data_IF_775446446060
#
_entry.id   IF_775446446060
#
_cell.length_a   1.000
_cell.length_b   1.000
_cell.length_c   1.000
_cell.angle_alpha   90.00
_cell.angle_beta   90.00
_cell.angle_gamma   90.00
#
_symmetry.space_group_name_H-M   'P 1'
#
loop_
_entity.id
_entity.type
_entity.pdbx_description
1 polymer ?
#
# COMPACT_ATOMS: atom_id res chain seq x y z
N UNK A 1 -20.28 -3.47 -13.64
CA UNK A 1 -19.56 -4.75 -14.36
C UNK A 1 -18.45 -4.22 -14.85
N UNK A 2 -16.96 -3.89 -14.14
CA UNK A 2 -16.17 -3.36 -14.42
C UNK A 2 -14.97 -4.43 -15.38
N UNK A 3 -15.11 -4.78 -16.66
CA UNK A 3 -14.16 -5.24 -17.12
C UNK A 3 -12.97 -4.73 -16.60
N UNK A 4 -11.87 -4.97 -15.98
CA UNK A 4 -10.64 -4.43 -15.37
C UNK A 4 -9.94 -5.30 -16.62
N UNK A 5 -9.49 -5.12 -17.89
CA UNK A 5 -8.52 -5.09 -19.07
C UNK A 5 -7.37 -5.85 -18.10
N UNK A 6 -7.09 -6.74 -18.08
CA UNK A 6 -5.64 -7.23 -17.29
C UNK A 6 -4.60 -6.20 -17.97
N UNK A 7 -4.41 -4.94 -17.14
CA UNK A 7 -3.26 -4.39 -17.26
C UNK A 7 -1.95 -4.82 -16.89
N UNK A 8 -1.45 -5.60 -18.25
CA UNK A 8 -0.09 -6.29 -18.58
C UNK A 8 0.91 -5.83 -17.40
N UNK A 9 0.83 -6.16 -16.22
CA UNK A 9 2.10 -5.93 -15.46
C UNK A 9 3.56 -6.13 -16.26
N UNK A 10 4.13 -5.14 -15.98
CA UNK A 10 5.38 -4.72 -15.95
C UNK A 10 6.38 -5.31 -15.70
N UNK A 11 6.41 -5.48 -14.54
CA UNK A 11 6.98 -6.67 -13.58
C UNK A 11 7.28 -7.85 -13.61
N UNK A 12 5.58 -8.93 -14.23
CA UNK A 12 5.80 -9.97 -15.04
C UNK A 12 6.49 -10.21 -16.27
N UNK A 13 6.37 -9.18 -17.04
CA UNK A 13 6.85 -9.11 -18.67
C UNK A 13 7.90 -9.48 -17.93
N UNK A 14 8.99 -8.26 -17.48
CA UNK A 14 10.08 -8.19 -17.63
C UNK A 14 10.83 -9.62 -16.68
N UNK A 15 10.03 -10.33 -16.02
CA UNK A 15 10.51 -12.00 -15.48
C UNK A 15 10.21 -12.68 -16.42
N UNK A 16 9.08 -12.81 -17.30
CA UNK A 16 9.53 -13.82 -18.24
C UNK A 16 10.14 -13.67 -19.63
N UNK A 17 10.57 -11.99 -19.79
CA UNK A 17 11.25 -12.04 -20.90
C UNK A 17 12.91 -12.39 -19.94
N UNK A 18 13.52 -12.41 -18.88
CA UNK A 18 14.58 -12.72 -18.21
C UNK A 18 14.94 -14.01 -17.90
N UNK A 19 13.33 -14.59 -17.67
CA UNK A 19 13.38 -16.23 -18.17
C UNK A 19 13.71 -17.31 -18.90
N UNK A 20 13.18 -16.30 -20.08
CA UNK A 20 12.84 -16.80 -21.77
C UNK A 20 14.52 -16.85 -22.39
N UNK A 21 15.37 -15.00 -21.66
CA UNK A 21 16.26 -15.32 -22.37
C UNK A 21 17.79 -15.89 -21.73
N UNK A 22 17.47 -16.58 -20.29
CA UNK A 22 18.73 -17.49 -19.80
C UNK A 22 18.28 -18.93 -20.68
N UNK A 23 17.11 -19.41 -20.77
CA UNK A 23 17.02 -20.62 -21.62
C UNK A 23 17.03 -20.33 -23.01
N UNK A 24 16.79 -19.01 -24.11
CA UNK A 24 16.84 -19.60 -25.29
C UNK A 24 15.70 -20.14 -25.75
N UNK A 25 16.09 -20.80 -26.94
CA UNK A 25 14.85 -21.39 -27.57
C UNK A 25 14.56 -22.85 -27.08
N UNK A 26 15.08 -23.28 -25.99
CA UNK A 26 14.76 -24.18 -25.52
C UNK A 26 13.78 -24.23 -23.77
N UNK A 27 13.24 -22.91 -23.60
CA UNK A 27 12.43 -22.30 -22.58
C UNK A 27 10.99 -23.07 -22.92
N UNK A 28 10.32 -22.72 -24.13
CA UNK A 28 8.77 -23.55 -24.26
C UNK A 28 9.25 -24.42 -23.96
N UNK A 29 9.89 -25.81 -25.16
CA UNK A 29 9.67 -27.32 -24.82
C UNK A 29 9.91 -27.33 -23.27
N UNK A 30 11.19 -27.21 -22.83
CA UNK A 30 11.48 -27.62 -21.50
C UNK A 30 10.26 -26.85 -20.51
N UNK A 31 9.28 -25.84 -20.35
CA UNK A 31 8.38 -25.55 -19.83
C UNK A 31 7.63 -26.85 -19.87
N UNK A 32 6.77 -26.83 -21.20
CA UNK A 32 5.75 -27.97 -21.85
C UNK A 32 6.30 -29.48 -21.13
N UNK A 33 7.16 -30.14 -20.99
CA UNK A 33 7.86 -31.16 -20.86
C UNK A 33 7.33 -31.04 -19.38
N UNK A 34 7.78 -30.20 -18.35
CA UNK A 34 7.67 -30.10 -17.12
C UNK A 34 6.43 -29.97 -16.78
N UNK A 35 5.62 -29.17 -17.67
CA UNK A 35 4.07 -29.25 -17.09
C UNK A 35 3.54 -30.63 -16.99
N UNK A 36 3.61 -31.26 -18.34
CA UNK A 36 3.11 -32.58 -18.45
C UNK A 36 3.35 -33.61 -17.47
N UNK A 37 4.87 -33.69 -17.54
CA UNK A 37 6.20 -34.24 -16.25
C UNK A 37 5.40 -34.44 -15.16
N UNK A 38 4.64 -33.33 -14.57
CA UNK A 38 4.19 -32.57 -13.43
C UNK A 38 2.72 -33.26 -13.53
N UNK A 39 1.56 -32.78 -14.73
CA UNK A 39 0.32 -33.45 -14.37
C UNK A 39 0.28 -34.75 -14.42
N UNK A 40 1.11 -35.53 -14.67
CA UNK A 40 0.83 -36.96 -14.90
C UNK A 40 1.68 -37.81 -13.49
N UNK A 41 2.64 -37.14 -13.05
CA UNK A 41 3.04 -37.57 -11.84
C UNK A 41 2.31 -36.76 -10.59
N UNK A 42 1.82 -35.82 -10.85
CA UNK A 42 0.36 -35.73 -10.06
C UNK A 42 -0.65 -36.67 -9.72
N UNK A 43 -1.09 -37.26 -11.05
CA UNK A 43 -2.03 -38.17 -10.97
C UNK A 43 -1.87 -39.87 -10.70
N UNK A 44 -0.11 -39.84 -10.53
CA UNK A 44 0.11 -41.52 -10.29
C UNK A 44 0.54 -41.22 -8.55
N UNK A 45 1.46 -40.15 -8.25
CA UNK A 45 1.88 -39.74 -6.71
C UNK A 45 1.35 -38.43 -6.41
N UNK A 46 0.13 -38.04 -6.61
CA UNK A 46 -0.41 -36.87 -5.97
C UNK A 46 0.36 -35.79 -5.94
N UNK A 47 0.38 -34.58 -5.03
CA UNK A 47 1.08 -33.77 -4.85
C UNK A 47 2.74 -33.90 -5.12
N UNK A 48 3.13 -34.76 -4.65
CA UNK A 48 4.55 -35.19 -4.85
C UNK A 48 4.73 -35.28 -6.21
N UNK A 49 4.02 -35.96 -7.16
CA UNK A 49 4.27 -35.51 -8.58
C UNK A 49 4.53 -34.10 -9.67
N UNK A 50 4.33 -33.19 -8.99
CA UNK A 50 4.56 -31.59 -8.89
C UNK A 50 5.87 -31.10 -8.02
N UNK A 51 7.03 -31.59 -8.08
CA UNK A 51 8.37 -31.04 -8.11
C UNK A 51 9.26 -30.68 -9.03
N UNK A 52 8.71 -31.23 -10.06
CA UNK A 52 9.69 -30.78 -11.13
C UNK A 52 9.44 -29.18 -11.74
N UNK A 53 7.90 -28.81 -11.22
CA UNK A 53 7.88 -27.19 -11.06
C UNK A 53 8.60 -26.61 -10.20
N UNK A 54 8.48 -27.23 -9.45
CA UNK A 54 9.21 -26.13 -8.04
C UNK A 54 10.30 -25.13 -8.64
N UNK A 55 11.37 -26.00 -9.33
CA UNK A 55 12.43 -24.73 -10.24
C UNK A 55 12.23 -23.54 -10.55
N UNK A 56 10.86 -23.86 -11.76
CA UNK A 56 10.44 -23.12 -12.46
C UNK A 56 9.54 -21.94 -11.36
N UNK A 57 8.93 -22.06 -10.66
CA UNK A 57 8.07 -21.14 -9.75
C UNK A 57 9.07 -20.40 -8.50
N UNK A 58 10.17 -21.35 -8.10
CA UNK A 58 11.11 -20.24 -7.50
C UNK A 58 12.03 -19.48 -8.39
N UNK A 59 12.47 -19.73 -9.75
CA UNK A 59 13.02 -18.76 -10.56
C UNK A 59 12.28 -17.66 -11.19
N UNK A 60 11.28 -17.98 -11.22
CA UNK A 60 9.95 -17.02 -11.84
C UNK A 60 9.69 -15.93 -10.48
N UNK A 61 9.57 -16.60 -9.06
CA UNK A 61 9.81 -16.34 -7.51
C UNK A 61 10.58 -15.00 -7.88
N UNK A 62 11.63 -15.60 -7.67
CA UNK A 62 13.36 -14.67 -7.98
C UNK A 62 13.51 -13.32 -8.83
N UNK A 63 13.00 -13.85 -10.17
CA UNK A 63 12.96 -13.09 -11.23
C UNK A 63 11.98 -11.91 -10.81
N UNK A 64 10.91 -12.29 -10.52
CA UNK A 64 9.47 -11.03 -10.33
C UNK A 64 10.00 -10.09 -8.89
N UNK A 65 10.69 -10.90 -8.13
CA UNK A 65 10.96 -9.80 -6.70
C UNK A 65 12.30 -9.18 -7.67
N UNK A 66 13.19 -9.71 -8.11
CA UNK A 66 14.33 -8.35 -9.15
C UNK A 66 13.87 -7.48 -9.70
N UNK A 67 12.26 -8.53 -10.69
CA UNK A 67 12.34 -6.90 -11.53
C UNK A 67 11.77 -5.72 -10.77
N UNK A 68 10.95 -6.32 -9.57
CA UNK A 68 10.21 -5.64 -9.17
C UNK A 68 11.26 -4.34 -7.98
N UNK A 69 12.15 -4.84 -7.82
CA UNK A 69 13.61 -4.31 -7.51
C UNK A 69 13.80 -2.74 -8.14
N UNK A 70 14.43 -3.71 -9.27
CA UNK A 70 14.14 -2.43 -10.56
C UNK A 70 13.39 -1.58 -10.76
N UNK A 71 11.96 -2.08 -11.34
CA UNK A 71 10.99 -1.16 -11.49
C UNK A 71 11.29 0.31 -10.10
N UNK A 72 11.25 0.13 -8.93
CA UNK A 72 10.92 1.01 -7.60
C UNK A 72 12.81 1.64 -7.85
N UNK A 73 13.77 1.09 -8.50
CA UNK A 73 15.11 1.79 -8.35
C UNK A 73 14.83 2.93 -9.28
N UNK A 74 14.39 2.30 -10.86
CA UNK A 74 14.08 2.81 -12.05
C UNK A 74 13.39 4.26 -12.11
N UNK A 75 12.15 4.01 -10.77
CA UNK A 75 11.05 5.13 -10.22
C UNK A 75 11.75 6.09 -9.74
N UNK A 76 12.48 5.80 -8.62
CA UNK A 76 13.07 6.54 -7.73
C UNK A 76 14.54 7.39 -8.44
N UNK A 77 14.75 6.54 -9.47
CA UNK A 77 16.20 7.31 -10.41
C UNK A 77 15.54 8.18 -11.16
N UNK A 78 14.17 8.21 -11.79
CA UNK A 78 13.74 9.24 -13.05
C UNK A 78 13.03 10.45 -11.88
N UNK A 79 12.55 10.00 -10.65
CA UNK A 79 12.28 11.62 -9.87
C UNK A 79 13.20 11.65 -9.00
N UNK A 80 14.40 11.95 -8.98
CA UNK A 80 16.02 12.39 -8.29
C UNK A 80 15.81 12.06 -7.04
N UNK A 81 15.22 10.50 -6.87
CA UNK A 81 14.66 10.44 -5.36
C UNK A 81 15.37 9.16 -4.79
N UNK A 82 15.90 8.72 -3.80
CA UNK A 82 16.58 7.91 -3.10
C UNK A 82 15.99 6.47 -2.86
N UNK A 83 16.23 5.45 -2.91
CA UNK A 83 15.83 3.77 -3.56
C UNK A 83 16.30 3.67 -2.24
N UNK A 84 15.58 2.56 -1.27
CA UNK A 84 16.43 1.28 -0.64
C UNK A 84 15.89 0.13 -0.66
N UNK A 85 16.00 -0.91 -0.46
CA UNK A 85 15.70 -2.46 -1.15
C UNK A 85 14.16 -2.55 0.29
N UNK A 86 14.41 -1.74 1.65
CA UNK A 86 13.15 -2.09 2.84
C UNK A 86 13.73 -1.43 3.91
N UNK A 87 12.59 -1.16 4.58
CA UNK A 87 12.20 -0.07 6.11
C UNK A 87 12.24 -0.93 6.94
N UNK A 88 12.01 0.10 8.05
CA UNK A 88 11.56 -0.87 9.38
C UNK A 88 10.49 -0.43 10.38
N UNK A 89 9.46 -1.38 9.86
CA UNK A 89 8.09 -0.99 10.67
C UNK A 89 8.10 -0.58 12.51
N UNK A 90 9.40 -1.06 13.09
CA UNK A 90 9.25 -1.18 14.54
C UNK A 90 9.19 0.34 14.87
N UNK A 91 9.91 1.58 14.38
CA UNK A 91 9.43 2.81 13.94
C UNK A 91 7.75 3.37 13.45
N UNK A 92 7.17 2.62 13.00
CA UNK A 92 5.70 3.29 12.34
C UNK A 92 4.91 2.89 13.35
N UNK A 93 4.41 4.89 13.54
CA UNK A 93 2.89 4.55 14.84
C UNK A 93 1.37 4.51 14.30
N UNK A 94 1.86 4.35 12.81
CA UNK A 94 -0.04 4.37 12.23
C UNK A 94 -0.49 3.04 12.57
N UNK A 95 -1.52 3.05 12.75
CA UNK A 95 -2.79 2.27 13.24
C UNK A 95 -2.38 0.82 12.11
N UNK A 96 -2.38 1.28 10.50
CA UNK A 96 -2.33 0.25 9.68
C UNK A 96 -1.02 -0.53 9.60
N UNK A 97 -0.07 -0.42 10.46
CA UNK A 97 0.75 -1.15 11.03
C UNK A 97 0.59 -1.89 11.62
N UNK A 98 -0.15 -2.12 12.58
CA UNK A 98 -0.13 -2.53 14.15
C UNK A 98 -0.80 -4.18 13.98
N UNK A 99 -1.89 -4.60 12.55
CA UNK A 99 -2.54 -6.18 12.09
C UNK A 99 -1.12 -6.74 12.00
N UNK A 100 -1.83 -8.09 12.21
CA UNK A 100 -1.04 -9.38 12.19
C UNK A 100 0.57 -9.43 12.38
N UNK A 101 1.27 -10.04 11.45
CA UNK A 101 2.56 -10.59 12.09
C UNK A 101 3.65 -10.66 10.52
N UNK A 102 4.65 -11.03 10.86
CA UNK A 102 5.85 -10.80 9.86
C UNK A 102 5.85 -9.57 8.63
N UNK A 103 5.41 -8.79 9.35
CA UNK A 103 5.45 -7.15 8.99
C UNK A 103 6.95 -7.17 7.66
N UNK A 104 6.66 -6.34 6.77
CA UNK A 104 7.77 -5.95 5.65
C UNK A 104 7.66 -4.64 5.36
N UNK A 105 8.42 -4.14 5.02
CA UNK A 105 8.29 -2.89 4.27
C UNK A 105 9.30 -2.63 3.27
N UNK A 106 8.70 -3.70 2.10
CA UNK A 106 10.40 -3.62 1.18
C UNK A 106 10.17 -2.51 -0.25
N UNK A 107 10.96 -2.39 -0.78
CA UNK A 107 10.94 -0.67 -1.61
C UNK A 107 10.87 0.52 -1.58
N UNK A 108 11.47 0.93 -0.39
CA UNK A 108 11.48 2.22 0.05
C UNK A 108 11.91 3.28 -1.09
N UNK A 109 11.64 4.47 -1.28
CA UNK A 109 11.42 5.51 -2.01
C UNK A 109 11.55 6.29 -1.52
N UNK A 110 12.49 7.17 -0.94
CA UNK A 110 12.19 8.20 -0.34
C UNK A 110 12.85 10.07 -1.08
N UNK A 111 11.98 11.00 -1.14
CA UNK A 111 12.32 12.02 -1.21
C UNK A 111 11.97 13.30 -1.12
N UNK A 112 11.69 14.54 -1.41
CA UNK A 112 10.53 15.83 -1.31
C UNK A 112 9.76 16.00 -2.13
N UNK A 113 8.27 16.07 -1.17
CA UNK A 113 6.99 16.40 -2.58
C UNK A 113 6.55 17.84 -1.67
N UNK A 114 6.30 18.95 -2.67
CA UNK A 114 5.80 20.26 -1.84
C UNK A 114 6.27 20.78 -0.67
N UNK A 115 8.03 20.66 -0.97
CA UNK A 115 8.66 21.11 0.71
C UNK A 115 8.66 20.19 1.50
N UNK A 116 8.43 19.18 1.56
CA UNK A 116 7.96 17.96 2.45
C UNK A 116 8.63 16.39 2.32
N UNK A 117 9.49 16.12 3.35
CA UNK A 117 9.82 14.70 3.73
C UNK A 117 8.79 14.25 2.76
N UNK A 118 8.99 12.77 1.69
CA UNK A 118 7.92 12.45 1.43
C UNK A 118 8.37 10.87 0.84
N UNK A 119 7.60 9.50 1.35
CA UNK A 119 7.97 7.85 1.29
C UNK A 119 6.75 7.58 0.28
N UNK A 120 6.93 6.95 -0.85
CA UNK A 120 6.59 6.02 -1.29
C UNK A 120 7.04 4.26 -1.03
N UNK A 121 6.55 3.19 -0.75
CA UNK A 121 6.93 2.10 -0.39
C UNK A 121 5.79 1.01 -0.36
N UNK A 122 6.24 -0.20 -0.13
CA UNK A 122 5.06 -1.14 -0.14
C UNK A 122 4.89 -2.18 1.31
N UNK A 123 3.93 -1.92 2.13
CA UNK A 123 3.91 -2.69 3.12
C UNK A 123 3.12 -4.13 3.32
N UNK A 124 3.56 -4.80 3.70
CA UNK A 124 2.69 -6.55 3.60
C UNK A 124 3.15 -7.13 5.38
N UNK A 125 1.83 -7.82 5.59
CA UNK A 125 1.69 -8.34 7.11
C UNK A 125 1.32 -9.46 6.70
N UNK A 126 0.71 -10.18 7.71
CA UNK A 126 0.33 -11.69 7.95
C UNK A 126 -0.74 -12.41 8.45
N UNK A 127 -1.93 -12.13 8.75
CA UNK A 127 -2.74 -12.84 9.46
C UNK A 127 -2.68 -14.14 9.32
N UNK A 128 -3.52 -15.08 10.52
CA UNK A 128 -3.90 -16.22 10.92
C UNK A 128 -2.52 -17.19 10.44
N UNK A 129 -2.69 -18.29 11.01
CA UNK A 129 -1.47 -19.39 11.18
C UNK A 129 -1.52 -20.33 10.13
N UNK A 130 -0.89 -21.65 9.82
CA UNK A 130 -0.58 -22.54 8.89
C UNK A 130 -1.50 -22.53 8.02
N UNK A 131 -2.48 -23.64 7.51
CA UNK A 131 -3.33 -23.73 6.14
C UNK A 131 -4.33 -22.24 5.97
N UNK A 132 -4.96 -21.70 7.10
CA UNK A 132 -5.41 -20.44 7.07
C UNK A 132 -4.55 -18.86 7.12
N UNK A 133 -3.38 -18.98 6.51
CA UNK A 133 -2.49 -17.81 6.85
C UNK A 133 -2.73 -16.76 5.50
N UNK A 134 -2.86 -15.99 5.76
CA UNK A 134 -3.07 -14.54 4.68
C UNK A 134 -2.02 -13.81 4.88
N UNK A 135 -1.71 -13.46 3.95
CA UNK A 135 -0.52 -12.35 3.28
C UNK A 135 -1.40 -11.00 2.67
N UNK A 136 -1.14 -9.65 3.80
CA UNK A 136 -2.01 -8.58 3.05
C UNK A 136 -0.84 -7.36 2.82
N UNK A 137 -1.20 -6.85 1.28
CA UNK A 137 -0.38 -6.29 0.91
C UNK A 137 -0.62 -4.42 0.32
N UNK A 138 -0.07 -3.96 0.70
CA UNK A 138 -0.74 -1.76 0.71
C UNK A 138 0.81 -1.67 0.41
N UNK A 139 0.05 -0.49 -0.76
CA UNK A 139 1.40 0.74 -1.20
C UNK A 139 0.96 1.97 -0.40
N UNK A 140 1.94 2.59 -0.11
CA UNK A 140 1.58 3.73 1.42
C UNK A 140 2.04 5.10 0.87
N UNK A 141 1.89 5.95 0.45
CA UNK A 141 2.63 7.19 0.31
C UNK A 141 2.15 8.01 1.47
N UNK A 142 3.26 8.72 1.73
CA UNK A 142 3.41 9.12 3.46
C UNK A 142 4.06 10.29 3.62
N UNK A 143 3.71 12.03 3.93
CA UNK A 143 4.51 12.83 3.62
C UNK A 143 4.83 13.48 5.04
N UNK A 144 5.53 13.96 5.28
CA UNK A 144 5.99 14.26 7.08
C UNK A 144 5.70 16.22 6.93
N UNK A 145 5.07 16.74 7.90
CA UNK A 145 5.11 18.35 8.45
C UNK A 145 5.35 18.97 8.87
N UNK A 146 5.61 20.04 9.81
CA UNK A 146 5.85 20.64 10.55
C UNK A 146 5.05 20.60 12.12
N UNK A 147 3.97 20.42 11.79
CA UNK A 147 2.95 21.02 12.48
C UNK A 147 2.28 19.56 13.48
N UNK A 148 1.71 19.77 14.38
CA UNK A 148 1.17 17.97 14.87
C UNK A 148 -0.37 18.51 14.72
N UNK A 149 -1.23 17.12 15.13
CA UNK A 149 -2.60 17.28 15.04
C UNK A 149 -2.78 15.79 15.79
N UNK A 150 -3.91 15.76 15.99
CA UNK A 150 -4.63 14.16 16.90
C UNK A 150 -4.83 13.10 15.60
N UNK A 151 -4.54 12.03 16.78
CA UNK A 151 -4.72 10.83 15.38
C UNK A 151 -6.08 10.93 14.82
N UNK A 152 -5.95 10.54 13.76
CA UNK A 152 -7.10 10.37 13.01
C UNK A 152 -7.00 9.19 11.60
N UNK A 153 -8.35 8.97 11.41
CA UNK A 153 -8.29 7.44 10.19
C UNK A 153 -9.57 8.00 9.80
N UNK A 154 -9.51 8.26 8.24
CA UNK A 154 -10.33 8.38 7.48
C UNK A 154 -10.31 7.08 6.27
N UNK A 155 -11.31 6.01 7.00
CA UNK A 155 -11.56 5.03 6.32
C UNK A 155 -12.39 5.13 5.50
N UNK A 156 -11.95 4.47 3.80
CA UNK A 156 -12.59 4.62 2.63
C UNK A 156 -13.19 2.85 2.76
N UNK A 157 -14.24 2.89 2.95
CA UNK A 157 -15.32 1.86 2.63
C UNK A 157 -15.31 0.94 1.43
N UNK A 158 -14.48 1.24 0.71
CA UNK A 158 -13.93 0.04 -0.60
C UNK A 158 -12.61 -0.25 -0.61
N UNK A 159 -12.01 0.71 0.49
CA UNK A 159 -10.14 -0.09 0.24
C UNK A 159 -10.00 -1.36 1.07
N UNK A 160 -11.13 -1.96 2.03
CA UNK A 160 -11.25 -3.34 2.55
C UNK A 160 -10.03 -2.95 3.01
N UNK A 161 -9.55 -2.41 3.91
CA UNK A 161 -8.19 -2.58 4.65
C UNK A 161 -9.35 -3.11 5.92
N UNK A 162 -8.98 -3.67 7.34
CA UNK A 162 -9.55 -4.25 8.52
C UNK A 162 -8.72 -3.16 9.68
N UNK A 163 -8.93 -1.95 9.92
CA UNK A 163 -8.00 -1.21 10.99
C UNK A 163 -9.46 -1.33 12.34
N UNK A 164 -10.37 -2.48 11.70
CA UNK A 164 -11.98 -2.19 12.74
C UNK A 164 -12.06 -0.61 13.11
N UNK A 165 -12.54 -0.75 14.11
CA UNK A 165 -13.38 0.67 14.52
C UNK A 165 -11.84 1.26 15.95
N UNK A 166 -11.09 2.01 15.11
CA UNK A 166 -9.76 2.31 15.98
C UNK A 166 -9.95 3.46 16.96
N UNK A 167 -11.14 3.96 17.39
CA UNK A 167 -11.85 5.18 17.95
C UNK A 167 -13.08 5.40 17.83
N UNK A 168 -13.86 6.78 17.99
CA UNK A 168 -14.73 7.27 18.20
C UNK A 168 -15.18 7.69 16.77
N UNK A 169 -16.16 7.16 15.87
CA UNK A 169 -16.61 7.58 14.59
C UNK A 169 -17.12 9.16 14.90
N UNK A 170 -16.55 9.86 14.53
CA UNK A 170 -16.80 11.37 14.25
C UNK A 170 -17.46 11.96 12.88
N UNK A 171 -18.81 11.98 13.21
CA UNK A 171 -20.22 12.27 12.39
C UNK A 171 -19.56 13.10 11.33
N UNK A 172 -19.68 12.52 9.85
CA UNK A 172 -19.91 13.41 8.96
C UNK A 172 -21.08 13.63 8.11
N UNK A 173 -21.41 14.83 7.07
CA UNK A 173 -22.75 14.85 6.65
C UNK A 173 -22.72 13.91 5.61
N UNK A 174 -24.23 13.35 5.57
CA UNK A 174 -24.60 11.99 5.14
C UNK A 174 -24.02 11.63 3.71
N UNK A 175 -23.43 12.14 2.73
CA UNK A 175 -23.19 11.74 1.53
C UNK A 175 -22.05 11.08 1.47
N UNK A 176 -20.86 11.45 2.64
CA UNK A 176 -19.95 11.08 2.93
C UNK A 176 -20.00 10.01 3.37
N UNK A 177 -20.79 9.79 4.34
CA UNK A 177 -20.71 8.44 5.55
C UNK A 177 -21.01 6.93 4.57
N UNK A 178 -21.83 7.42 3.35
CA UNK A 178 -21.57 6.56 2.34
C UNK A 178 -20.95 5.94 1.73
N UNK A 179 -19.50 6.81 1.95
CA UNK A 179 -17.95 6.20 1.17
C UNK A 179 -17.00 6.28 2.20
N UNK A 180 -16.83 7.22 3.22
CA UNK A 180 -15.75 7.47 4.03
C UNK A 180 -16.38 7.02 5.46
N UNK A 181 -15.71 6.73 6.45
CA UNK A 181 -16.26 7.08 7.85
C UNK A 181 -15.03 7.57 8.34
N UNK A 182 -14.85 8.46 9.86
CA UNK A 182 -13.87 9.32 10.04
C UNK A 182 -14.16 9.26 11.45
N UNK A 183 -12.79 8.63 11.98
CA UNK A 183 -12.41 8.18 13.25
C UNK A 183 -11.29 9.06 14.07
N UNK A 184 -11.24 9.50 15.09
CA UNK A 184 -10.57 9.91 16.13
C UNK A 184 -11.03 9.85 17.64
N UNK A 185 -9.76 10.40 18.38
CA UNK A 185 -10.53 10.58 20.26
C UNK A 185 -11.38 11.27 20.03
N UNK A 186 -12.48 10.98 21.20
CA UNK A 186 -13.23 11.94 21.28
C UNK A 186 -13.35 13.31 21.74
N UNK A 187 -12.36 13.84 22.04
CA UNK A 187 -12.10 14.91 22.46
C UNK A 187 -11.55 16.01 21.45
N UNK A 188 -11.15 15.34 20.74
CA UNK A 188 -10.69 16.04 19.57
C UNK A 188 -11.34 16.17 17.48
N UNK A 189 -12.75 15.96 17.65
CA UNK A 189 -13.71 16.11 16.96
C UNK A 189 -13.86 17.79 16.07
N UNK A 190 -13.44 18.95 17.25
CA UNK A 190 -13.32 20.06 16.34
C UNK A 190 -12.11 20.22 15.68
N UNK A 191 -11.17 19.76 15.70
CA UNK A 191 -9.62 19.52 15.53
C UNK A 191 -9.51 18.32 14.14
N UNK A 192 -10.29 17.48 13.77
CA UNK A 192 -10.88 16.74 13.17
C UNK A 192 -11.38 17.39 12.09
N UNK A 193 -12.82 17.99 12.49
CA UNK A 193 -13.46 18.94 11.53
C UNK A 193 -12.45 19.60 10.80
N UNK A 194 -11.82 20.39 11.50
CA UNK A 194 -10.64 21.91 10.74
C UNK A 194 -9.71 20.79 10.02
N UNK A 195 -9.43 19.91 9.76
CA UNK A 195 -8.97 19.06 8.54
C UNK A 195 -9.36 18.62 7.69
N UNK A 196 -10.73 17.67 8.20
CA UNK A 196 -11.61 17.82 7.15
C UNK A 196 -12.93 18.39 6.86
N UNK A 197 -12.11 19.53 6.37
CA UNK A 197 -13.34 20.56 6.42
C UNK A 197 -14.16 20.28 5.29
N UNK A 198 -15.11 20.54 5.24
CA UNK A 198 -16.41 20.38 3.89
C UNK A 198 -15.62 20.02 2.19
N UNK A 199 -15.15 21.12 2.08
CA UNK A 199 -14.19 21.81 0.66
C UNK A 199 -13.01 20.17 0.55
N UNK A 200 -12.74 19.62 1.64
CA UNK A 200 -11.64 18.63 1.32
C UNK A 200 -12.45 17.37 1.42
N UNK A 201 -13.84 17.41 2.15
CA UNK A 201 -14.75 16.25 1.65
C UNK A 201 -15.02 16.07 0.69
N UNK A 202 -15.90 17.37 -0.19
CA UNK A 202 -16.28 17.41 -1.04
C UNK A 202 -15.33 16.93 -2.36
N UNK A 203 -14.29 17.32 -2.31
CA UNK A 203 -12.62 16.79 -3.09
C UNK A 203 -12.75 15.35 -3.00
N UNK A 204 -12.73 14.76 -1.98
CA UNK A 204 -12.39 13.44 -1.72
C UNK A 204 -13.54 12.56 -2.64
N UNK A 205 -14.76 13.10 -2.66
CA UNK A 205 -16.14 12.74 -2.87
C UNK A 205 -16.08 12.93 -4.21
N UNK A 206 -15.66 14.08 -5.29
CA UNK A 206 -15.76 13.99 -6.30
C UNK A 206 -14.73 13.42 -7.38
N UNK A 207 -13.53 13.63 -6.92
CA UNK A 207 -12.41 12.43 -7.19
C UNK A 207 -12.70 10.95 -7.39
N UNK A 208 -13.66 10.27 -6.42
CA UNK A 208 -13.98 9.22 -6.33
C UNK A 208 -12.52 8.50 -5.07
N UNK A 209 -12.19 9.32 -4.15
CA UNK A 209 -10.96 8.93 -3.72
C UNK A 209 -10.44 7.67 -3.31
N UNK A 210 -9.52 6.68 -4.07
CA UNK A 210 -9.90 5.26 -3.66
C UNK A 210 -9.01 5.15 -2.35
N UNK A 211 -8.43 5.79 -1.34
CA UNK A 211 -7.40 5.14 -0.57
C UNK A 211 -8.15 5.87 1.04
N UNK A 212 -7.81 4.87 2.16
CA UNK A 212 -7.65 5.40 3.53
C UNK A 212 -6.74 6.70 3.39
N UNK A 213 -6.83 7.20 4.55
CA UNK A 213 -6.19 8.27 4.91
C UNK A 213 -5.76 8.05 7.08
N UNK A 214 -4.87 8.38 7.11
CA UNK A 214 -3.90 8.39 8.40
C UNK A 214 -3.21 9.63 8.86
N UNK A 215 -3.72 10.33 9.71
CA UNK A 215 -2.87 11.32 10.34
C UNK A 215 -2.29 10.73 12.12
N UNK A 216 -1.45 10.38 12.10
CA UNK A 216 -0.17 10.14 13.02
C UNK A 216 0.69 10.91 13.76
N UNK A 217 0.77 12.09 14.45
CA UNK A 217 1.86 12.63 14.94
C UNK A 217 2.16 13.84 14.03
N UNK A 218 3.12 13.90 12.92
CA UNK A 218 3.60 14.34 12.57
C UNK A 218 3.39 14.12 10.87
N UNK A 219 2.89 13.29 10.50
CA UNK A 219 2.92 12.00 9.51
C UNK A 219 1.12 12.33 9.17
N UNK A 220 1.62 12.17 7.62
CA UNK A 220 -0.30 11.78 6.70
C UNK A 220 0.43 10.62 6.04
N UNK A 221 -0.35 9.44 5.85
CA UNK A 221 -0.47 8.47 5.08
C UNK A 221 -1.80 8.46 4.07
N UNK A 222 -1.23 8.21 3.12
CA UNK A 222 -2.50 7.61 2.00
C UNK A 222 -2.05 5.92 1.73
N UNK A 223 -2.84 5.22 1.96
CA UNK A 223 -2.77 4.19 1.19
C UNK A 223 -3.66 3.11 0.92
N UNK A 224 -3.29 2.21 -0.30
CA UNK A 224 -4.41 1.56 -0.57
C UNK A 224 -4.23 0.22 -1.03
N UNK A 225 -4.71 -0.99 -0.48
CA UNK A 225 -4.83 -2.26 -1.15
C UNK A 225 -3.91 -2.96 -2.29
N UNK A 226 -3.15 -3.49 -2.14
CA UNK A 226 -2.11 -4.49 -3.17
C UNK A 226 -0.88 -3.77 -3.43
N UNK A 227 -0.07 -4.23 -4.32
CA UNK A 227 0.79 -3.95 -4.84
C UNK A 227 1.16 -3.21 -6.03
N UNK A 228 1.47 -2.27 -6.76
CA UNK A 228 1.90 -1.62 -8.06
C UNK A 228 2.65 -2.80 -8.59
N UNK A 229 1.96 -2.79 -10.15
CA UNK A 229 2.71 -3.59 -10.89
C UNK A 229 3.06 -2.80 -12.10
N UNK A 230 3.27 -1.18 -12.29
CA UNK A 230 3.00 -0.93 -13.70
C UNK A 230 3.31 0.03 -13.81
N UNK A 231 4.13 1.02 -14.25
CA UNK A 231 4.34 2.65 -14.21
C UNK A 231 2.95 3.43 -14.35
N UNK A 232 1.81 3.10 -15.30
CA UNK A 232 0.69 3.67 -15.35
C UNK A 232 -0.69 3.70 -13.78
N UNK A 233 -0.28 2.13 -13.42
CA UNK A 233 -1.11 2.02 -12.47
C UNK A 233 -0.28 2.84 -10.77
N UNK A 234 0.90 3.08 -10.61
CA UNK A 234 1.61 4.07 -10.04
C UNK A 234 1.30 5.23 -9.74
N UNK A 235 1.35 6.09 -11.37
CA UNK A 235 1.06 7.34 -11.34
C UNK A 235 -0.53 7.62 -11.11
N UNK A 236 -1.59 6.30 -11.40
CA UNK A 236 -3.19 6.88 -11.51
C UNK A 236 -3.10 6.59 -10.04
N UNK A 237 -2.15 5.82 -9.13
CA UNK A 237 -2.19 6.19 -7.49
C UNK A 237 -1.69 7.10 -6.73
N UNK A 238 -0.33 7.84 -7.36
CA UNK A 238 0.27 8.87 -6.93
C UNK A 238 -0.67 9.81 -7.02
N UNK A 239 -1.08 10.30 -8.25
CA UNK A 239 -1.84 11.73 -8.39
C UNK A 239 -2.53 12.07 -7.77
N UNK A 240 -3.54 11.08 -7.16
CA UNK A 240 -4.80 12.05 -5.80
C UNK A 240 -3.78 11.59 -4.59
N UNK A 241 -2.95 10.82 -4.34
CA UNK A 241 -2.65 11.04 -3.20
C UNK A 241 -1.48 12.56 -3.09
N UNK A 242 -0.81 12.44 -3.88
CA UNK A 242 -0.14 13.21 -4.28
C UNK A 242 -0.89 15.12 -4.33
N UNK A 243 -2.16 15.03 -4.69
CA UNK A 243 -2.81 15.76 -4.77
C UNK A 243 -3.42 16.14 -3.14
N UNK A 244 -4.29 15.32 -2.58
CA UNK A 244 -4.69 15.45 -1.29
C UNK A 244 -3.19 15.75 -0.31
N UNK A 245 -2.35 15.06 -0.34
CA UNK A 245 -1.03 15.90 0.32
C UNK A 245 -1.08 17.40 0.08
N UNK A 246 -0.59 17.57 -1.10
CA UNK A 246 -0.78 19.07 -1.18
C UNK A 246 -1.62 20.37 -1.14
N UNK A 247 -3.54 19.66 -1.19
CA UNK A 247 -4.16 20.12 -0.60
C UNK A 247 -4.50 20.10 1.08
N UNK A 248 -3.87 19.48 1.74
CA UNK A 248 -3.82 19.67 3.24
C UNK A 248 -2.55 20.29 3.65
N UNK A 249 -1.30 20.41 3.09
CA UNK A 249 -0.16 20.97 3.62
C UNK A 249 0.14 21.92 4.63
N UNK A 250 -0.59 23.35 3.91
CA UNK A 250 -0.82 24.59 4.32
C UNK A 250 -1.49 24.02 5.83
N UNK A 251 -2.63 23.80 6.12
CA UNK A 251 -3.22 23.25 7.40
C UNK A 251 -2.66 22.17 8.28
N UNK A 252 -2.14 21.34 7.71
CA UNK A 252 -1.06 20.58 8.16
C UNK A 252 0.21 21.20 9.21
N UNK A 253 0.66 22.36 8.28
CA UNK A 253 1.83 22.56 8.70
C UNK A 253 1.45 24.03 9.85
N UNK A 254 0.84 24.23 9.59
CA UNK A 254 0.30 25.49 10.50
C UNK A 254 -0.55 24.88 11.97
N UNK A 255 -0.97 23.82 12.23
CA UNK A 255 -1.83 23.04 13.04
C UNK A 255 -0.86 22.98 14.25
N UNK A 256 -1.16 23.86 14.92
CA UNK A 256 -0.69 23.59 16.64
C UNK A 256 -1.46 22.98 17.91
N UNK A 257 -1.67 21.28 17.99
CA UNK A 257 -2.17 20.76 18.56
C UNK A 257 -1.15 20.24 19.71
N UNK A 258 -2.24 20.87 20.53
CA UNK A 258 -1.72 20.49 22.20
C UNK A 258 -2.54 18.97 22.64
N UNK A 259 -2.39 18.21 23.16
CA UNK A 259 -2.97 17.57 24.01
C UNK A 259 -3.88 18.05 25.27
N UNK A 260 -5.21 18.08 25.30
CA UNK A 260 -5.89 18.26 26.09
C UNK A 260 -5.64 17.17 27.73
N UNK A 261 -5.39 17.65 28.58
CA UNK A 261 -4.53 17.09 29.82
C UNK A 261 -3.96 15.58 29.46
N UNK A 262 -4.42 14.80 30.27
CA UNK A 262 -4.23 13.38 30.20
C UNK A 262 -5.51 12.94 29.14
N UNK A 263 -5.64 12.99 28.29
CA UNK A 263 -6.91 12.64 26.87
C UNK A 263 -5.97 11.33 26.35
N UNK A 264 -6.84 10.16 26.04
CA UNK A 264 -6.23 9.84 24.77
C UNK A 264 -5.92 10.77 23.67
N UNK A 265 -5.29 11.16 22.60
CA UNK A 265 -4.76 11.79 21.50
C UNK A 265 -4.03 10.63 20.32
N UNK A 266 -3.97 9.35 20.35
CA UNK A 266 -3.75 8.05 19.95
C UNK A 266 -5.12 7.10 19.78
N UNK A 267 -5.29 6.52 18.40
CA UNK A 267 -6.20 5.57 18.18
C UNK A 267 -5.69 4.25 18.77
N UNK A 268 -6.53 3.58 19.26
CA UNK A 268 -5.93 2.29 20.00
C UNK A 268 -6.55 1.17 18.96
#
# INVERSE_FOLDING_TARGET
>A
MGTTSPLRSEITAVAWRDMRSALGKAFWPLLVITIVLSVLGFMVAGPIGAIPLLPWILSWYALVTRARRGFWKDFAKEQGWKYQHGGSWQKEHALMFKPGKSKKIPNVVSGEFAGHPFRIFEYQYTVGSGKHSTTYSYTIFEARFTGHFPHLYLNNLRNRHNAGTPGRQIPLPAQFEKKYHLFGPEQYEIEALQIFTPDVLEQLLHQKFPFDVELVEQELLVFTRGNVHSRSQLEEKLAPAKQLIATLAPKLNRMKFKPIGDHPHRLK
#
